data_IF_600640976421
#
_entry.id   IF_600640976421
#
_cell.length_a   1.000
_cell.length_b   1.000
_cell.length_c   1.000
_cell.angle_alpha   90.00
_cell.angle_beta   90.00
_cell.angle_gamma   90.00
#
_symmetry.space_group_name_H-M   'P 1'
#
loop_
_entity.id
_entity.type
_entity.pdbx_description
1 polymer ?
#
# COMPACT_ATOMS: atom_id res chain seq x y z
N UNK A 1 23.97 -16.60 35.20
CA UNK A 1 23.90 -16.54 33.38
C UNK A 1 22.88 -17.37 32.43
N UNK A 2 21.92 -16.96 33.33
CA UNK A 2 20.33 -16.85 32.78
C UNK A 2 19.90 -15.79 32.04
N UNK A 3 19.79 -14.98 31.23
CA UNK A 3 19.34 -15.48 30.30
C UNK A 3 19.30 -14.60 28.71
N UNK A 4 21.22 -15.27 28.55
CA UNK A 4 21.55 -14.59 27.34
C UNK A 4 20.60 -14.47 25.66
N UNK A 5 20.18 -15.71 25.30
CA UNK A 5 18.90 -15.62 24.29
C UNK A 5 18.08 -15.09 24.02
N UNK A 6 17.22 -14.75 25.27
CA UNK A 6 16.29 -14.01 25.21
C UNK A 6 16.53 -12.26 24.91
N UNK A 7 17.71 -11.68 25.50
CA UNK A 7 18.10 -10.84 25.10
C UNK A 7 18.44 -10.30 23.62
N UNK A 8 19.23 -11.15 23.24
CA UNK A 8 19.84 -11.60 21.71
C UNK A 8 18.59 -11.45 20.71
N UNK A 9 17.04 -12.36 20.94
CA UNK A 9 16.39 -11.96 20.32
C UNK A 9 15.38 -10.95 20.07
N UNK A 10 15.70 -10.54 21.44
CA UNK A 10 14.86 -8.59 21.50
C UNK A 10 15.80 -7.44 21.20
N UNK A 11 17.31 -8.01 20.84
CA UNK A 11 18.17 -6.95 20.14
C UNK A 11 18.12 -6.98 18.46
N UNK A 12 17.82 -8.35 18.04
CA UNK A 12 17.36 -8.45 16.80
C UNK A 12 16.29 -7.62 16.38
N UNK A 13 14.90 -7.63 16.64
CA UNK A 13 14.08 -7.51 16.79
C UNK A 13 14.02 -6.08 16.35
N UNK A 14 14.95 -5.45 17.45
CA UNK A 14 15.10 -3.96 17.39
C UNK A 14 16.11 -3.62 16.80
N UNK A 15 16.73 -3.89 16.05
CA UNK A 15 17.25 -3.45 15.02
C UNK A 15 17.20 -4.15 13.79
N UNK A 16 16.13 -4.73 13.67
CA UNK A 16 15.10 -4.86 12.49
C UNK A 16 13.94 -3.84 12.32
N UNK A 17 13.74 -3.18 13.57
CA UNK A 17 12.50 -1.76 13.38
C UNK A 17 13.12 -1.05 13.31
N UNK A 18 14.68 -0.51 13.68
CA UNK A 18 15.32 0.05 13.26
C UNK A 18 15.57 0.40 11.86
N UNK A 19 15.64 -0.58 11.28
CA UNK A 19 15.71 -0.50 9.58
C UNK A 19 14.69 -0.12 8.85
N UNK A 20 13.08 -0.80 9.58
CA UNK A 20 11.68 -0.61 9.18
C UNK A 20 11.93 1.33 9.04
N UNK A 21 11.65 1.60 10.52
CA UNK A 21 11.81 2.84 10.55
C UNK A 21 12.59 3.57 9.89
N UNK A 22 14.12 3.07 9.52
CA UNK A 22 14.48 4.37 8.71
C UNK A 22 13.73 4.48 7.15
N UNK A 23 13.71 3.44 6.98
CA UNK A 23 13.00 3.18 5.10
C UNK A 23 12.09 3.35 5.24
N UNK A 24 10.84 3.31 6.46
CA UNK A 24 9.53 3.95 6.02
C UNK A 24 9.83 5.46 6.20
N UNK A 25 10.60 5.84 7.20
CA UNK A 25 10.89 8.04 6.96
C UNK A 25 11.64 8.29 6.15
N UNK A 26 12.56 7.52 5.10
CA UNK A 26 12.67 7.85 4.10
C UNK A 26 11.82 7.35 2.83
N UNK A 27 11.40 6.89 2.88
CA UNK A 27 9.68 6.63 1.60
C UNK A 27 8.93 8.20 2.04
N UNK A 28 8.41 7.89 3.37
CA UNK A 28 7.48 9.38 3.48
C UNK A 28 8.14 10.53 3.57
N UNK A 29 9.53 10.58 3.63
CA UNK A 29 9.64 11.71 3.41
C UNK A 29 10.23 11.97 1.56
N UNK A 30 10.36 11.26 1.15
CA UNK A 30 10.52 11.30 -0.58
C UNK A 30 9.53 11.44 -1.13
N UNK A 31 8.37 11.02 -0.90
CA UNK A 31 6.99 11.12 -1.63
C UNK A 31 6.71 12.48 -1.06
N UNK A 32 6.48 12.94 0.23
CA UNK A 32 6.82 14.40 0.83
C UNK A 32 7.09 15.79 0.13
N UNK A 33 8.43 15.00 -0.60
CA UNK A 33 9.46 16.09 -0.95
C UNK A 33 8.77 16.09 -2.16
N UNK A 34 8.80 14.51 -2.93
CA UNK A 34 7.95 15.06 -4.83
C UNK A 34 6.81 15.46 -4.86
N UNK A 35 6.07 15.78 -3.67
CA UNK A 35 4.68 16.26 -3.33
C UNK A 35 4.78 17.96 -3.28
N UNK A 36 5.60 17.85 -2.48
CA UNK A 36 5.99 19.82 -2.15
C UNK A 36 6.77 20.33 -3.75
N UNK A 37 7.55 19.54 -3.97
CA UNK A 37 8.07 20.02 -5.34
C UNK A 37 7.48 20.62 -6.43
N UNK A 38 6.18 19.55 -6.76
CA UNK A 38 5.33 19.83 -7.78
C UNK A 38 4.33 20.40 -7.48
N UNK A 39 3.93 20.84 -6.10
CA UNK A 39 2.99 21.80 -5.57
C UNK A 39 3.82 23.42 -5.91
N UNK A 40 4.78 23.67 -5.82
CA UNK A 40 5.86 24.33 -6.16
C UNK A 40 6.09 24.95 -7.60
N UNK A 41 5.73 24.12 -8.65
CA UNK A 41 5.90 24.00 -10.06
C UNK A 41 5.01 23.04 -10.66
N UNK A 42 3.45 24.09 -10.84
CA UNK A 42 2.72 23.46 -11.44
C UNK A 42 2.21 23.53 -12.91
N UNK A 43 3.48 23.81 -13.48
CA UNK A 43 3.66 24.50 -14.79
C UNK A 43 3.94 22.63 -15.58
N UNK A 44 3.93 21.68 -14.85
CA UNK A 44 4.03 20.45 -16.42
C UNK A 44 2.84 19.30 -16.07
N UNK A 45 1.98 19.38 -15.93
CA UNK A 45 1.45 18.24 -15.61
C UNK A 45 -0.45 17.64 -15.67
N UNK A 46 -0.81 18.13 -16.10
CA UNK A 46 -2.58 17.58 -16.35
C UNK A 46 -2.89 16.33 -16.93
N UNK A 47 -2.28 15.31 -17.53
CA UNK A 47 -3.27 14.14 -17.90
C UNK A 47 -3.28 13.00 -17.25
N UNK A 48 -2.72 12.68 -16.53
CA UNK A 48 -2.86 11.17 -16.08
C UNK A 48 -2.98 11.30 -14.48
N UNK A 49 -2.97 12.02 -13.63
CA UNK A 49 -2.86 12.17 -11.95
C UNK A 49 -3.84 11.44 -11.15
N UNK A 50 -5.17 11.32 -11.79
CA UNK A 50 -6.40 11.31 -10.95
C UNK A 50 -6.54 9.73 -10.14
N UNK A 51 -6.40 8.46 -10.83
CA UNK A 51 -7.13 7.23 -9.99
C UNK A 51 -5.50 6.73 -9.37
N UNK A 52 -4.42 7.05 -9.13
CA UNK A 52 -3.75 6.68 -8.34
C UNK A 52 -3.30 7.16 -6.71
N UNK A 53 -4.08 8.06 -6.97
CA UNK A 53 -4.02 8.95 -5.35
C UNK A 53 -4.91 7.94 -4.20
N UNK A 54 -5.99 7.83 -4.52
CA UNK A 54 -6.71 6.76 -3.64
C UNK A 54 -5.72 5.62 -2.89
N UNK A 55 -4.73 5.04 -3.42
CA UNK A 55 -3.77 3.67 -3.28
C UNK A 55 -2.63 4.60 -2.42
N UNK A 56 -2.06 5.89 -3.19
CA UNK A 56 -0.97 6.33 -2.65
C UNK A 56 -1.36 7.01 -1.16
N UNK A 57 -2.52 6.89 -0.98
CA UNK A 57 -2.63 7.46 0.64
C UNK A 57 -3.13 6.09 1.42
N UNK A 58 -3.85 5.32 1.35
CA UNK A 58 -3.93 3.71 1.74
C UNK A 58 -2.25 3.77 2.04
N UNK A 59 -1.32 3.87 1.23
CA UNK A 59 -0.14 3.50 1.08
C UNK A 59 0.56 4.09 1.87
N UNK A 60 0.15 5.40 2.30
CA UNK A 60 0.77 6.35 2.98
C UNK A 60 0.14 5.77 4.77
N UNK A 61 -0.55 5.67 4.82
CA UNK A 61 -1.69 5.55 6.05
C UNK A 61 -0.94 3.83 6.63
N UNK A 62 -0.65 2.98 5.57
CA UNK A 62 0.15 1.54 5.70
C UNK A 62 1.42 2.04 6.70
N UNK A 63 2.51 2.67 5.48
CA UNK A 63 3.63 3.20 6.53
C UNK A 63 3.85 3.70 7.60
N UNK A 64 2.72 4.91 7.83
CA UNK A 64 2.61 5.32 9.30
C UNK A 64 2.16 4.31 10.44
N UNK A 65 1.35 3.31 10.03
CA UNK A 65 1.40 2.41 11.12
C UNK A 65 2.34 1.12 11.06
N UNK A 66 3.45 0.88 10.04
CA UNK A 66 4.48 0.48 9.99
C UNK A 66 5.13 1.63 10.92
N UNK A 67 5.56 1.99 11.05
CA UNK A 67 6.18 3.43 12.08
C UNK A 67 6.08 3.11 13.09
N UNK A 68 4.94 3.11 13.35
CA UNK A 68 4.13 2.81 14.91
C UNK A 68 4.49 1.15 15.57
N UNK A 69 3.98 0.55 14.69
CA UNK A 69 5.00 -0.73 14.94
C UNK A 69 5.95 -1.10 15.24
N UNK A 70 7.15 -0.06 14.29
CA UNK A 70 8.74 -0.07 14.54
C UNK A 70 8.81 0.62 15.85
N UNK A 71 8.07 1.55 16.37
CA UNK A 71 8.58 2.25 17.33
C UNK A 71 8.21 1.47 18.43
N UNK A 72 6.78 1.02 18.63
CA UNK A 72 6.60 -0.46 19.53
C UNK A 72 7.82 -1.50 20.00
N UNK A 73 8.40 -1.56 18.89
CA UNK A 73 9.46 -2.80 19.05
C UNK A 73 10.86 -2.38 18.94
N UNK A 74 10.96 -1.12 19.07
CA UNK A 74 12.45 0.02 19.48
C UNK A 74 12.33 -0.17 20.73
N UNK A 75 11.36 -0.13 21.25
CA UNK A 75 10.90 0.13 22.44
C UNK A 75 11.56 -1.29 23.49
N UNK A 76 11.92 -2.43 23.09
CA UNK A 76 12.10 -3.69 23.14
C UNK A 76 13.69 -3.48 24.15
N UNK A 77 14.72 -2.73 23.35
CA UNK A 77 15.52 -2.27 23.77
C UNK A 77 15.92 -1.69 25.59
N UNK A 78 14.75 -1.40 26.39
CA UNK A 78 14.25 -0.62 26.98
C UNK A 78 15.07 -2.05 28.13
N UNK A 79 13.89 -3.38 27.54
CA UNK A 79 14.32 -4.43 28.67
C UNK A 79 15.46 -5.42 28.10
N UNK A 80 15.97 -4.57 26.78
CA UNK A 80 17.52 -5.71 26.76
C UNK A 80 18.59 -4.84 28.51
N UNK A 81 18.50 -3.49 28.25
CA UNK A 81 19.52 -3.24 28.92
C UNK A 81 18.74 -3.41 30.39
N UNK A 82 17.69 -3.13 30.63
CA UNK A 82 17.32 -3.59 32.19
C UNK A 82 17.42 -5.43 32.66
N UNK A 83 17.31 -6.36 31.72
CA UNK A 83 17.41 -7.35 31.88
C UNK A 83 15.94 -8.06 32.82
N UNK A 84 14.76 -7.41 32.86
CA UNK A 84 13.38 -7.57 33.52
C UNK A 84 12.23 -6.28 32.86
N UNK A 85 11.36 -7.20 32.38
CA UNK A 85 10.05 -6.63 31.65
C UNK A 85 9.07 -6.30 32.93
N UNK A 86 9.01 -5.01 33.60
CA UNK A 86 8.23 -4.52 34.77
C UNK A 86 7.10 -3.44 34.24
N UNK A 87 6.09 -3.75 34.81
CA UNK A 87 4.82 -3.14 34.86
C UNK A 87 5.23 -1.18 34.62
N UNK A 88 4.27 -0.21 34.53
CA UNK A 88 4.41 1.14 33.99
C UNK A 88 4.43 2.15 33.16
N UNK A 89 5.22 2.73 32.76
CA UNK A 89 4.88 3.71 32.21
C UNK A 89 5.60 3.34 30.34
N UNK A 90 6.64 2.80 30.27
CA UNK A 90 7.34 2.47 29.76
C UNK A 90 6.62 1.28 28.44
N UNK A 91 5.88 0.18 29.91
CA UNK A 91 5.16 -0.67 29.45
C UNK A 91 4.23 -1.02 28.28
N UNK A 92 3.27 0.47 29.01
CA UNK A 92 1.40 0.56 28.42
C UNK A 92 2.44 1.30 27.24
N UNK A 93 3.32 2.29 27.20
CA UNK A 93 3.60 2.90 25.80
C UNK A 93 3.79 2.03 24.36
N UNK A 94 4.95 0.92 24.93
CA UNK A 94 4.91 -0.09 24.30
C UNK A 94 3.81 -0.98 23.52
N UNK A 95 3.26 -1.52 24.54
CA UNK A 95 1.85 -1.93 24.43
C UNK A 95 0.77 -0.69 23.37
N UNK A 96 0.73 0.25 23.81
CA UNK A 96 -0.45 1.18 22.73
C UNK A 96 0.33 1.04 21.18
N UNK A 97 1.66 1.37 21.71
CA UNK A 97 2.23 1.22 19.89
C UNK A 97 2.07 0.03 19.10
N UNK A 98 3.04 -0.93 19.93
CA UNK A 98 2.27 -2.39 19.57
C UNK A 98 0.77 -2.46 18.71
N UNK A 99 0.09 -2.49 19.55
CA UNK A 99 -1.60 -2.72 19.47
C UNK A 99 -1.95 -1.83 18.68
N UNK A 100 -1.77 -0.46 18.38
CA UNK A 100 -1.92 0.47 17.41
C UNK A 100 -1.00 0.54 16.15
N UNK A 101 -0.24 0.12 16.04
CA UNK A 101 0.73 -0.11 14.71
C UNK A 101 -0.28 -1.52 14.42
N UNK A 102 0.11 -2.36 15.19
CA UNK A 102 0.02 -3.90 14.00
C UNK A 102 -1.35 -3.71 13.63
N UNK A 103 -2.31 -3.28 14.34
CA UNK A 103 -3.72 -3.18 13.80
C UNK A 103 -3.97 -2.15 12.75
N UNK A 104 -3.29 -1.35 12.84
CA UNK A 104 -3.70 -0.23 11.99
C UNK A 104 -3.10 -0.83 10.67
N UNK A 105 -1.58 -1.97 10.71
CA UNK A 105 -0.88 -2.32 9.13
C UNK A 105 -1.75 -3.26 9.05
N UNK A 106 -2.53 -4.14 9.78
CA UNK A 106 -3.23 -5.11 9.34
C UNK A 106 -4.99 -4.30 8.49
N UNK A 107 -5.40 -3.23 9.15
CA UNK A 107 -6.80 -2.23 8.26
C UNK A 107 -5.88 -1.88 7.06
N UNK A 108 -5.02 -1.52 7.35
CA UNK A 108 -4.76 -0.50 6.05
C UNK A 108 -4.65 -1.47 4.94
N UNK A 109 -3.76 -2.73 5.07
CA UNK A 109 -3.52 -3.90 4.23
C UNK A 109 -5.21 -4.41 3.55
N UNK A 110 -5.69 -4.50 4.62
CA UNK A 110 -7.18 -5.00 3.78
C UNK A 110 -7.63 -4.14 3.16
N UNK A 111 -7.69 -2.45 3.86
CA UNK A 111 -8.08 -1.36 2.57
C UNK A 111 -7.69 -1.32 1.45
N UNK A 112 -6.22 -1.86 1.01
CA UNK A 112 -5.23 -1.57 -0.04
C UNK A 112 -5.81 -3.38 -1.11
N UNK A 113 -6.17 -4.60 -0.44
CA UNK A 113 -6.70 -5.44 -0.60
C UNK A 113 -7.97 -5.22 -1.56
N UNK A 114 -8.84 -4.88 -1.27
CA UNK A 114 -10.42 -4.51 -1.52
C UNK A 114 -10.38 -3.70 -2.72
N UNK A 115 -9.61 -2.57 -2.45
CA UNK A 115 -9.47 -1.47 -3.43
C UNK A 115 -8.81 -2.05 -4.43
N UNK A 116 -8.06 -2.44 -4.49
CA UNK A 116 -7.16 -3.19 -5.73
C UNK A 116 -8.31 -4.22 -6.20
N UNK A 117 -8.72 -5.08 -5.86
CA UNK A 117 -9.81 -6.26 -5.98
C UNK A 117 -10.81 -5.39 -6.70
N UNK A 118 -11.19 -4.53 -6.53
CA UNK A 118 -12.44 -3.94 -7.01
C UNK A 118 -12.25 -3.12 -7.98
N UNK A 119 -10.89 -2.00 -8.21
CA UNK A 119 -10.83 -1.69 -9.36
C UNK A 119 -10.46 -2.54 -10.62
N UNK A 120 -9.61 -3.76 -10.31
CA UNK A 120 -8.71 -4.53 -11.02
C UNK A 120 -9.95 -5.95 -11.84
N UNK A 121 -10.54 -6.66 -10.60
CA UNK A 121 -11.54 -7.54 -10.64
C UNK A 121 -12.86 -7.06 -11.48
N UNK A 122 -13.31 -6.04 -10.29
CA UNK A 122 -14.99 -5.48 -10.87
C UNK A 122 -14.67 -4.41 -11.97
N UNK A 123 -13.43 -3.59 -12.51
CA UNK A 123 -13.64 -2.87 -13.33
C UNK A 123 -13.72 -1.49 -12.82
N UNK A 124 -13.83 -1.54 -11.66
CA UNK A 124 -14.54 0.22 -10.56
C UNK A 124 -13.26 1.05 -11.27
N UNK A 125 -14.00 1.92 -12.00
CA UNK A 125 -13.02 3.81 -11.83
C UNK A 125 -13.81 4.44 -10.35
N UNK A 126 -12.61 4.74 -9.74
CA UNK A 126 -12.37 5.51 -8.60
C UNK A 126 -12.47 6.78 -8.80
N UNK A 127 -13.54 7.30 -8.74
CA UNK A 127 -13.86 8.81 -8.80
C UNK A 127 -12.24 9.72 -8.53
N UNK A 128 -12.14 11.19 -9.07
CA UNK A 128 -11.22 12.15 -8.94
C UNK A 128 -10.76 12.74 -7.41
N UNK A 129 -12.11 12.26 -6.64
CA UNK A 129 -12.24 12.88 -5.18
C UNK A 129 -11.72 11.97 -4.33
N UNK A 130 -10.43 13.11 -3.42
CA UNK A 130 -10.45 12.44 -2.25
C UNK A 130 -11.21 12.20 -1.01
N UNK A 131 -12.31 12.93 -0.97
CA UNK A 131 -13.18 12.19 0.08
C UNK A 131 -13.47 10.98 1.04
N UNK A 132 -13.30 10.26 -0.40
CA UNK A 132 -13.64 8.36 -0.42
C UNK A 132 -12.22 8.22 0.78
N UNK A 133 -11.21 8.53 -0.30
CA UNK A 133 -9.97 7.68 0.71
C UNK A 133 -9.44 8.32 2.19
N UNK A 134 -10.33 9.65 2.47
CA UNK A 134 -10.34 10.62 3.74
C UNK A 134 -11.35 9.69 4.51
N UNK A 135 -12.06 9.52 3.91
CA UNK A 135 -13.05 8.87 4.84
C UNK A 135 -12.64 7.79 5.39
N UNK A 136 -12.54 6.69 4.47
CA UNK A 136 -11.91 5.72 4.78
C UNK A 136 -10.57 5.56 6.27
N UNK A 137 -9.55 6.29 5.86
CA UNK A 137 -8.76 6.68 6.58
C UNK A 137 -8.96 7.24 7.53
N UNK A 138 -9.75 7.96 7.80
CA UNK A 138 -10.47 8.46 8.75
C UNK A 138 -11.42 7.55 10.29
N UNK A 139 -11.82 6.69 9.59
CA UNK A 139 -12.67 5.50 10.29
C UNK A 139 -11.83 4.52 10.45
N UNK A 140 -10.40 4.02 9.53
CA UNK A 140 -10.00 3.13 10.04
C UNK A 140 -8.79 3.62 11.69
N UNK A 141 -8.61 4.67 11.53
CA UNK A 141 -8.00 5.13 12.56
C UNK A 141 -8.71 5.25 13.83
N UNK A 142 -10.15 5.78 13.39
CA UNK A 142 -11.07 5.88 14.80
C UNK A 142 -11.25 4.87 15.41
N UNK A 143 -11.33 3.58 14.58
CA UNK A 143 -11.51 2.67 15.14
C UNK A 143 -10.47 2.12 16.03
N UNK A 144 -9.25 2.08 15.47
CA UNK A 144 -7.73 1.85 15.70
C UNK A 144 -7.93 2.48 17.77
N UNK A 145 -8.39 3.78 17.64
CA UNK A 145 -8.07 4.61 18.48
C UNK A 145 -9.43 4.34 19.64
N UNK A 146 -10.69 4.03 19.24
CA UNK A 146 -11.81 3.80 19.58
C UNK A 146 -11.17 1.79 20.64
N UNK A 147 -10.83 1.43 20.24
CA UNK A 147 -10.47 0.07 20.38
C UNK A 147 -9.59 0.16 21.57
N UNK A 148 -8.63 0.86 21.28
CA UNK A 148 -7.78 0.85 22.54
C UNK A 148 -8.39 1.77 23.71
N UNK A 149 -9.45 2.85 24.02
CA UNK A 149 -9.66 4.20 24.57
C UNK A 149 -10.67 3.02 25.56
N UNK A 150 -11.23 1.87 24.71
CA UNK A 150 -13.04 1.75 25.46
C UNK A 150 -11.95 0.25 25.93
N UNK A 151 -10.56 -0.24 25.66
CA UNK A 151 -10.14 -1.15 26.32
C UNK A 151 -9.37 -0.79 27.65
N UNK A 152 -9.17 0.12 27.31
CA UNK A 152 -8.46 0.69 28.87
C UNK A 152 -9.20 1.51 29.86
N UNK A 153 -10.49 2.25 29.62
CA UNK A 153 -11.67 2.29 29.84
C UNK A 153 -11.97 1.37 30.66
N UNK A 154 -12.34 0.21 30.30
CA UNK A 154 -13.37 -0.44 31.11
C UNK A 154 -12.58 -1.51 31.71
N UNK A 155 -11.04 -2.03 31.34
CA UNK A 155 -10.67 -2.67 31.84
C UNK A 155 -9.17 -2.39 32.83
N UNK A 156 -9.09 -2.50 34.10
CA UNK A 156 -7.62 -2.31 35.21
C UNK A 156 -6.68 -2.91 34.31
N UNK A 157 -5.69 -2.26 34.37
CA UNK A 157 -4.35 -3.03 33.79
C UNK A 157 -4.38 -3.73 32.83
N UNK A 158 -5.36 -3.28 32.02
CA UNK A 158 -5.43 -3.87 30.08
C UNK A 158 -4.36 -3.79 29.79
N UNK A 159 -2.93 -3.47 29.81
CA UNK A 159 -1.52 -3.70 29.33
C UNK A 159 -0.72 -4.02 30.46
N UNK A 160 -0.09 -4.96 29.97
CA UNK A 160 1.18 -5.51 31.02
C UNK A 160 2.62 -6.11 30.34
N UNK A 161 3.28 -7.00 30.97
CA UNK A 161 4.42 -7.71 30.73
C UNK A 161 3.55 -9.07 30.28
N UNK A 162 3.73 -9.72 29.00
CA UNK A 162 3.13 -10.62 28.39
C UNK A 162 4.22 -11.81 28.28
N UNK A 163 5.66 -11.83 28.83
CA UNK A 163 6.89 -12.46 28.69
C UNK A 163 7.91 -11.66 28.63
N UNK A 164 8.34 -11.36 27.29
CA UNK A 164 9.37 -10.99 26.78
C UNK A 164 9.29 -9.50 26.12
N UNK A 165 7.98 -8.91 26.29
CA UNK A 165 7.71 -7.60 26.06
C UNK A 165 6.27 -7.18 26.95
N UNK A 166 5.66 -5.92 26.60
CA UNK A 166 4.36 -5.27 27.38
C UNK A 166 3.48 -5.47 26.16
N UNK A 167 2.72 -5.95 26.12
CA UNK A 167 1.23 -6.27 25.46
C UNK A 167 0.03 -5.95 26.07
N UNK A 168 -1.18 -6.54 25.20
CA UNK A 168 -2.54 -6.95 26.26
C UNK A 168 -2.16 -7.80 26.92
N UNK A 169 -2.06 -7.70 28.50
CA UNK A 169 -2.04 -8.67 29.49
C UNK A 169 -3.06 -9.73 29.12
N UNK A 170 -2.11 -11.12 29.45
CA UNK A 170 -2.97 -12.83 29.54
C UNK A 170 -4.22 -13.02 30.01
N UNK A 171 -4.43 -11.48 31.01
CA UNK A 171 -5.81 -12.46 31.84
C UNK A 171 -7.26 -11.81 30.84
N UNK A 172 -6.68 -10.79 29.53
CA UNK A 172 -7.70 -10.44 28.77
C UNK A 172 -8.01 -11.10 27.44
N UNK A 173 -7.70 -12.43 27.04
CA UNK A 173 -7.59 -13.17 26.39
C UNK A 173 -8.91 -12.90 25.03
N UNK A 174 -9.46 -12.61 25.42
CA UNK A 174 -11.15 -11.94 24.88
C UNK A 174 -10.43 -10.76 24.36
N UNK A 175 -10.19 -10.24 25.02
CA UNK A 175 -9.37 -9.20 24.29
C UNK A 175 -8.25 -8.90 23.42
N UNK A 176 -7.41 -9.47 23.86
CA UNK A 176 -5.79 -9.97 22.73
C UNK A 176 -6.79 -10.41 21.03
N UNK A 177 -7.74 -11.25 21.34
CA UNK A 177 -8.20 -11.49 19.97
C UNK A 177 -9.20 -10.74 19.41
N UNK A 178 -10.05 -10.32 20.08
CA UNK A 178 -11.47 -9.36 19.38
C UNK A 178 -10.28 -8.12 19.04
N UNK A 179 -9.23 -7.53 19.79
CA UNK A 179 -9.20 -6.05 19.32
C UNK A 179 -7.73 -6.00 18.58
N UNK A 180 -6.72 -7.17 18.14
CA UNK A 180 -5.49 -7.62 17.62
C UNK A 180 -5.72 -8.51 16.21
N UNK A 181 -5.75 -9.91 17.08
CA UNK A 181 -5.98 -10.80 16.31
C UNK A 181 -6.89 -10.81 15.18
N UNK A 182 -8.56 -10.70 15.34
CA UNK A 182 -9.94 -10.93 14.59
C UNK A 182 -9.02 -10.18 13.20
N UNK A 183 -8.17 -8.78 13.40
CA UNK A 183 -8.12 -7.64 12.62
C UNK A 183 -7.23 -8.70 11.55
N UNK A 184 -6.17 -9.27 12.14
CA UNK A 184 -4.71 -9.59 11.47
C UNK A 184 -5.55 -10.68 10.62
N UNK A 185 -6.30 -11.72 11.17
CA UNK A 185 -6.63 -12.96 10.53
C UNK A 185 -7.46 -12.67 9.90
N UNK A 186 -8.52 -11.84 9.36
CA UNK A 186 -9.40 -10.89 8.78
C UNK A 186 -8.91 -10.70 7.59
N UNK A 187 -7.47 -10.02 7.55
CA UNK A 187 -6.90 -9.47 6.43
C UNK A 187 -6.27 -10.59 5.84
N UNK A 188 -5.53 -11.86 6.10
CA UNK A 188 -4.97 -12.73 6.05
C UNK A 188 -6.51 -13.34 4.97
N UNK A 189 -7.58 -13.85 5.34
CA UNK A 189 -8.10 -14.42 4.90
C UNK A 189 -9.13 -13.78 3.74
N UNK A 190 -9.28 -12.51 3.90
CA UNK A 190 -9.68 -11.69 2.53
C UNK A 190 -8.42 -11.22 1.49
N UNK A 191 -7.36 -11.31 1.76
CA UNK A 191 -6.18 -10.98 0.93
C UNK A 191 -5.89 -12.34 0.31
N UNK A 192 -5.85 -13.84 0.81
CA UNK A 192 -6.27 -14.92 0.20
C UNK A 192 -7.26 -15.25 -1.03
N UNK A 193 -8.75 -14.76 -0.48
CA UNK A 193 -9.80 -15.03 -1.20
C UNK A 193 -10.30 -13.57 -2.00
N UNK A 194 -9.07 -12.61 -1.98
CA UNK A 194 -9.51 -11.58 -3.26
C UNK A 194 -8.15 -11.55 -4.08
N UNK A 195 -7.31 -12.10 -3.64
CA UNK A 195 -6.33 -12.18 -4.94
C UNK A 195 -5.94 -13.49 -5.28
N UNK A 196 -6.60 -15.02 -5.04
CA UNK A 196 -6.69 -15.99 -5.33
C UNK A 196 -7.60 -15.73 -6.96
N UNK A 197 -8.94 -15.26 -6.75
CA UNK A 197 -9.76 -15.08 -8.13
C UNK A 197 -8.85 -13.76 -9.37
N UNK A 198 -8.33 -13.03 -8.69
CA UNK A 198 -7.51 -11.59 -9.22
C UNK A 198 -6.60 -12.61 -10.17
N UNK A 199 -5.81 -13.72 -9.68
CA UNK A 199 -4.58 -13.79 -10.40
C UNK A 199 -4.99 -14.81 -11.19
N UNK A 200 -6.08 -15.80 -11.09
CA UNK A 200 -6.50 -16.12 -12.44
C UNK A 200 -6.78 -15.92 -13.36
N UNK A 201 -8.12 -14.60 -12.50
CA UNK A 201 -8.47 -13.88 -13.74
C UNK A 201 -7.18 -13.34 -15.05
N UNK A 202 -6.06 -12.26 -14.04
CA UNK A 202 -5.02 -11.93 -14.68
C UNK A 202 -4.34 -13.09 -15.71
N UNK A 203 -4.39 -13.93 -15.24
CA UNK A 203 -3.38 -15.07 -15.88
C UNK A 203 -4.16 -15.61 -17.38
N UNK A 204 -5.75 -15.32 -17.05
CA UNK A 204 -6.59 -15.39 -18.32
C UNK A 204 -6.45 -14.23 -19.33
N UNK A 205 -5.79 -13.47 -19.03
CA UNK A 205 -5.46 -12.43 -20.45
C UNK A 205 -6.25 -11.36 -20.89
N UNK A 206 -7.38 -11.08 -19.68
CA UNK A 206 -8.65 -10.15 -19.90
C UNK A 206 -8.21 -8.53 -20.61
N UNK A 207 -7.83 -8.29 -21.21
CA UNK A 207 -7.21 -7.51 -22.19
C UNK A 207 -7.94 -5.93 -21.85
N UNK A 208 -8.95 -5.75 -21.05
CA UNK A 208 -9.47 -4.42 -20.37
C UNK A 208 -8.36 -3.92 -19.52
N UNK A 209 -7.44 -4.10 -19.12
CA UNK A 209 -6.43 -3.60 -18.49
C UNK A 209 -5.21 -3.00 -18.89
N UNK A 210 -4.85 -2.96 -20.39
CA UNK A 210 -3.97 -2.84 -21.16
C UNK A 210 -4.18 -1.78 -22.01
N UNK A 211 -5.16 -0.80 -22.02
CA UNK A 211 -5.21 -0.02 -23.23
C UNK A 211 -3.97 1.02 -23.36
N UNK A 212 -2.95 0.99 -23.04
CA UNK A 212 -1.84 1.99 -23.11
C UNK A 212 0.02 1.07 -23.39
N UNK A 213 0.27 0.78 -24.19
CA UNK A 213 1.40 0.29 -24.60
C UNK A 213 2.92 0.23 -23.08
N UNK A 214 3.44 -0.92 -23.08
CA UNK A 214 4.13 -1.30 -21.87
C UNK A 214 3.91 -2.27 -21.30
N UNK A 215 3.77 -3.13 -21.11
CA UNK A 215 4.43 -4.13 -19.79
C UNK A 215 3.31 -5.66 -20.39
N UNK A 216 4.06 -6.59 -19.96
CA UNK A 216 2.85 -8.01 -19.96
C UNK A 216 2.09 -8.46 -18.83
N UNK A 217 0.48 -8.28 -19.14
CA UNK A 217 -0.34 -8.22 -18.17
C UNK A 217 0.08 -9.29 -17.28
N UNK A 218 0.57 -10.66 -17.54
CA UNK A 218 1.22 -11.29 -16.81
C UNK A 218 2.20 -10.84 -15.59
N UNK A 219 3.02 -10.41 -16.10
CA UNK A 219 4.19 -9.43 -15.19
C UNK A 219 3.74 -8.52 -13.99
N UNK A 220 2.53 -7.87 -14.20
CA UNK A 220 1.90 -6.85 -13.71
C UNK A 220 1.42 -7.65 -12.48
N UNK A 221 0.46 -8.57 -13.34
CA UNK A 221 -0.40 -9.44 -12.34
C UNK A 221 0.53 -9.97 -10.89
N UNK A 222 1.75 -10.90 -11.03
CA UNK A 222 2.58 -11.32 -10.36
C UNK A 222 3.44 -10.06 -9.47
N UNK A 223 3.44 -9.17 -9.68
CA UNK A 223 3.91 -8.28 -9.09
C UNK A 223 3.01 -8.23 -7.71
N UNK A 224 1.84 -7.79 -8.06
CA UNK A 224 0.42 -7.31 -7.19
C UNK A 224 0.21 -8.85 -6.11
N UNK A 225 0.77 -9.90 -6.39
CA UNK A 225 0.31 -10.71 -6.04
C UNK A 225 1.64 -11.04 -4.54
N UNK A 226 2.61 -10.13 -4.52
CA UNK A 226 3.88 -10.46 -3.96
C UNK A 226 3.32 -9.54 -2.44
N UNK A 227 2.52 -8.71 -2.41
CA UNK A 227 1.66 -7.92 -1.31
C UNK A 227 0.78 -8.68 -0.39
N UNK A 228 -0.45 -9.54 -0.87
CA UNK A 228 -0.79 -10.85 0.13
C UNK A 228 0.61 -11.75 0.67
N UNK A 229 0.80 -11.93 -0.05
CA UNK A 229 2.17 -13.38 0.53
C UNK A 229 3.57 -12.74 1.39
N UNK A 230 3.73 -11.44 1.38
CA UNK A 230 4.59 -10.62 2.34
C UNK A 230 3.20 -10.63 3.74
N UNK A 231 2.78 -10.34 3.58
CA UNK A 231 1.39 -9.81 4.51
C UNK A 231 1.42 -11.33 5.31
N UNK A 232 1.18 -11.79 4.67
CA UNK A 232 0.51 -13.73 5.35
C UNK A 232 2.69 -14.05 5.45
N UNK A 233 3.33 -14.16 5.00
CA UNK A 233 5.06 -14.45 5.93
C UNK A 233 5.22 -13.88 7.12
N UNK A 234 4.73 -12.50 7.19
CA UNK A 234 4.97 -11.60 8.56
C UNK A 234 4.15 -11.93 9.36
N UNK A 235 2.95 -12.26 9.54
CA UNK A 235 1.75 -12.28 10.36
C UNK A 235 1.55 -13.85 10.66
N UNK A 236 2.03 -14.81 10.22
CA UNK A 236 1.22 -16.08 10.22
C UNK A 236 2.48 -16.64 11.43
N UNK A 237 3.91 -16.52 10.99
CA UNK A 237 4.35 -17.13 12.21
C UNK A 237 4.37 -16.20 13.78
N UNK A 238 4.32 -14.99 14.16
CA UNK A 238 3.79 -14.46 15.38
C UNK A 238 2.69 -15.00 15.82
N UNK A 239 1.90 -14.80 14.76
CA UNK A 239 0.11 -15.51 15.27
C UNK A 239 0.10 -16.98 15.74
N UNK A 240 0.88 -17.85 14.85
CA UNK A 240 0.86 -19.21 14.85
C UNK A 240 1.56 -19.49 16.45
N UNK A 241 3.00 -18.52 16.79
CA UNK A 241 3.55 -19.37 18.39
C UNK A 241 2.36 -18.45 19.27
N UNK A 242 2.13 -17.47 19.10
CA UNK A 242 1.13 -16.86 20.19
C UNK A 242 -0.17 -17.59 20.29
N UNK A 243 -0.63 -18.38 19.25
CA UNK A 243 -2.21 -19.38 19.29
C UNK A 243 -1.91 -20.62 20.04
N UNK A 244 -0.65 -21.12 19.62
CA UNK A 244 0.30 -22.33 20.20
C UNK A 244 0.44 -22.00 21.40
N UNK A 245 1.12 -21.00 22.14
CA UNK A 245 1.13 -20.71 23.84
C UNK A 245 -0.72 -20.00 24.17
N UNK A 246 -1.44 -19.80 23.83
CA UNK A 246 -2.57 -19.74 24.28
C UNK A 246 -3.55 -21.47 24.46
N UNK A 247 -3.13 -21.92 23.68
CA UNK A 247 -3.56 -23.85 23.82
C UNK A 247 -2.77 -24.17 25.24
N UNK A 248 -1.66 -23.56 25.57
CA UNK A 248 -0.89 -23.76 26.52
C UNK A 248 0.38 -25.11 26.21
N UNK A 249 0.47 -25.06 24.61
CA UNK A 249 2.35 -25.55 24.49
C UNK A 249 3.06 -24.35 24.40
N UNK A 250 4.34 -25.17 25.10
CA UNK A 250 5.73 -24.60 25.34
C UNK A 250 6.17 -23.96 24.29
N UNK A 251 6.16 -23.08 24.11
CA UNK A 251 6.94 -22.44 22.52
C UNK A 251 8.28 -22.13 22.46
N UNK A 252 8.94 -22.61 22.12
CA UNK A 252 10.55 -22.35 22.40
C UNK A 252 10.25 -20.71 22.02
N UNK A 253 11.66 -20.04 22.73
CA UNK A 253 11.57 -18.73 22.81
C UNK A 253 12.28 -18.44 21.25
N UNK A 254 12.94 -18.92 20.62
CA UNK A 254 13.83 -19.00 19.57
C UNK A 254 12.92 -18.58 18.60
N UNK A 255 11.29 -19.05 17.98
CA UNK A 255 10.21 -19.42 17.41
C UNK A 255 9.63 -17.88 17.27
N UNK A 256 9.68 -17.82 18.73
CA UNK A 256 8.90 -16.14 19.57
C UNK A 256 9.99 -15.25 18.97
N UNK A 257 11.31 -15.30 18.92
CA UNK A 257 11.91 -14.38 18.75
C UNK A 257 12.36 -14.16 16.79
N UNK A 258 12.23 -15.48 16.04
CA UNK A 258 12.28 -15.17 14.67
C UNK A 258 11.02 -14.64 14.08
N UNK A 259 9.96 -14.76 14.60
CA UNK A 259 9.06 -14.31 14.42
C UNK A 259 8.37 -12.81 14.52
N UNK A 260 8.95 -12.52 15.91
CA UNK A 260 8.90 -10.86 15.86
C UNK A 260 10.39 -10.18 15.36
N UNK A 261 11.37 -11.17 14.36
CA UNK A 261 12.09 -10.10 13.65
C UNK A 261 11.57 -10.22 12.12
N UNK A 262 10.45 -11.08 11.95
CA UNK A 262 10.13 -10.98 10.50
C UNK A 262 9.01 -9.78 10.51
N UNK A 263 8.62 -9.44 11.93
CA UNK A 263 7.35 -8.62 11.99
C UNK A 263 8.19 -7.40 12.25
N UNK A 264 9.62 -6.88 12.91
CA UNK A 264 10.41 -5.88 12.56
C UNK A 264 10.57 -5.41 11.35
N UNK A 265 10.52 -6.48 10.60
CA UNK A 265 11.12 -5.97 8.92
C UNK A 265 9.77 -5.57 8.07
N UNK A 266 8.74 -5.62 8.32
CA UNK A 266 7.36 -5.17 7.96
C UNK A 266 7.51 -3.64 7.34
N UNK A 267 7.87 -2.86 7.89
CA UNK A 267 7.91 -1.57 7.00
C UNK A 267 8.73 -1.77 5.81
N UNK A 268 10.23 -2.41 6.08
CA UNK A 268 11.37 -2.39 4.88
C UNK A 268 10.40 -3.02 3.53
N UNK A 269 9.75 -4.17 3.98
CA UNK A 269 9.12 -4.94 3.11
C UNK A 269 8.52 -4.20 2.55
N UNK A 270 6.96 -3.73 2.92
CA UNK A 270 6.28 -3.00 2.68
C UNK A 270 6.87 -1.85 1.40
N UNK A 271 7.74 -1.00 2.10
CA UNK A 271 8.59 -0.09 1.33
C UNK A 271 8.87 -0.73 0.12
N UNK A 272 9.76 -1.29 0.04
CA UNK A 272 10.25 -2.55 -1.00
C UNK A 272 8.99 -2.63 -2.34
N UNK A 273 8.19 -3.26 -1.70
CA UNK A 273 7.04 -4.27 -2.48
C UNK A 273 6.17 -2.54 -3.17
N UNK A 274 6.00 -1.58 -2.63
CA UNK A 274 6.20 -0.40 -3.13
C UNK A 274 6.53 0.09 -4.36
N UNK A 275 7.80 -0.12 -4.21
CA UNK A 275 9.06 0.38 -5.37
C UNK A 275 8.99 -0.44 -6.64
N UNK A 276 8.48 -1.67 -6.03
CA UNK A 276 8.20 -2.59 -7.13
C UNK A 276 7.03 -2.71 -8.10
N UNK A 277 6.01 -2.77 -7.03
CA UNK A 277 4.68 -2.74 -7.68
C UNK A 277 4.47 -1.32 -8.29
N UNK A 278 4.98 -0.25 -7.88
CA UNK A 278 4.63 1.14 -8.54
C UNK A 278 6.17 1.75 -9.54
N UNK A 279 6.63 1.07 -10.55
CA UNK A 279 7.66 1.47 -10.91
C UNK A 279 7.36 2.64 -11.98
N UNK A 280 6.36 3.11 -12.69
CA UNK A 280 5.45 4.41 -13.32
C UNK A 280 5.67 5.33 -12.34
N UNK A 281 6.11 5.56 -10.58
CA UNK A 281 6.35 6.41 -10.20
C UNK A 281 8.14 7.03 -10.59
N UNK A 282 8.96 6.71 -11.03
CA UNK A 282 10.17 6.89 -11.05
C UNK A 282 10.29 8.30 -11.96
N UNK A 283 10.90 9.24 -12.08
CA UNK A 283 10.94 10.48 -12.77
C UNK A 283 11.86 10.14 -13.97
N UNK A 284 13.22 9.69 -13.78
CA UNK A 284 13.82 8.93 -14.42
C UNK A 284 13.56 8.66 -15.83
N UNK A 285 12.20 7.37 -15.39
CA UNK A 285 11.36 6.67 -16.53
C UNK A 285 10.88 7.94 -17.29
N UNK A 286 9.91 9.05 -16.79
CA UNK A 286 9.01 9.93 -17.55
C UNK A 286 9.80 10.53 -17.67
N UNK A 287 11.10 11.48 -17.53
CA UNK A 287 12.41 12.33 -18.41
C UNK A 287 12.34 11.19 -19.84
N UNK A 288 12.76 10.08 -19.51
CA UNK A 288 13.20 9.52 -20.59
C UNK A 288 12.07 9.22 -21.68
N UNK A 289 10.68 9.32 -21.23
CA UNK A 289 9.60 8.99 -22.56
C UNK A 289 9.47 10.39 -23.01
N UNK A 290 9.41 11.40 -21.93
CA UNK A 290 9.47 12.36 -22.73
C UNK A 290 10.06 12.96 -23.30
N UNK A 291 11.85 12.42 -23.97
CA UNK A 291 12.76 12.74 -24.23
C UNK A 291 11.80 11.90 -25.62
N UNK A 292 11.76 10.95 -25.71
CA UNK A 292 11.59 9.88 -26.83
C UNK A 292 10.23 10.69 -27.26
N UNK A 293 9.20 11.19 -26.86
CA UNK A 293 7.78 11.82 -27.30
C UNK A 293 8.29 13.12 -28.28
N UNK A 294 9.02 13.72 -27.42
CA UNK A 294 9.77 14.85 -28.00
C UNK A 294 10.56 14.84 -29.17
N UNK A 295 11.39 13.86 -29.57
CA UNK A 295 12.05 13.16 -30.72
C UNK A 295 11.20 12.75 -31.54
N UNK A 296 10.24 12.05 -31.24
CA UNK A 296 8.95 11.30 -32.21
C UNK A 296 8.51 12.20 -33.27
N UNK A 297 8.21 13.32 -31.71
CA UNK A 297 7.44 14.33 -32.32
C UNK A 297 8.36 15.32 -33.98
N UNK A 298 9.43 15.97 -33.13
CA UNK A 298 10.37 16.64 -34.09
C UNK A 298 10.65 16.10 -35.14
N UNK A 299 10.86 14.46 -35.02
CA UNK A 299 11.13 13.45 -36.26
C UNK A 299 9.81 13.96 -37.38
N UNK A 300 8.56 13.87 -37.31
CA UNK A 300 7.30 14.14 -37.15
C UNK A 300 7.19 14.82 -38.01
N UNK A 301 7.42 16.38 -37.56
CA UNK A 301 7.37 17.54 -38.07
C UNK A 301 8.97 17.99 -38.91
N UNK A 302 9.81 17.43 -39.25
CA UNK A 302 10.88 17.11 -39.74
C UNK A 302 10.42 16.24 -41.52
N UNK A 303 9.28 15.34 -41.53
CA UNK A 303 9.07 14.75 -42.41
C UNK A 303 8.07 14.90 -42.78
N UNK A 304 6.77 16.16 -42.75
CA UNK A 304 5.76 17.12 -43.18
C UNK A 304 6.78 18.00 -44.61
N UNK A 305 5.95 18.17 -45.90
CA UNK A 305 6.91 18.67 -46.89
C UNK A 305 6.48 20.08 -46.59
N UNK A 306 7.11 20.75 -47.14
CA UNK A 306 7.47 22.39 -46.99
C UNK A 306 5.69 22.93 -47.59
N UNK A 307 5.10 24.04 -47.02
CA UNK A 307 3.63 24.44 -46.83
C UNK A 307 3.75 24.76 -48.58
N UNK A 308 5.03 25.06 -49.14
CA UNK A 308 5.15 25.53 -50.18
C UNK A 308 4.52 24.28 -51.77
N UNK A 309 3.90 23.27 -51.13
CA UNK A 309 3.77 22.23 -52.51
C UNK A 309 1.95 22.02 -51.86
N UNK A 310 1.67 22.34 -51.20
CA UNK A 310 0.00 22.09 -50.90
C UNK A 310 -0.63 23.38 -51.55
N UNK A 311 -0.49 24.49 -52.37
CA UNK A 311 -0.98 25.42 -53.32
C UNK A 311 -1.01 24.68 -54.40
N UNK A 312 -0.57 24.11 -54.86
CA UNK A 312 -0.48 23.24 -56.23
C UNK A 312 -1.57 22.01 -56.36
N UNK A 313 -2.38 21.83 -55.58
CA UNK A 313 -2.96 20.70 -55.88
C UNK A 313 -4.73 20.86 -55.74
N UNK A 314 -4.95 22.23 -55.50
CA UNK A 314 -6.56 22.80 -55.77
C UNK A 314 -7.20 22.30 -57.03
N UNK A 315 -8.23 21.70 -57.23
CA UNK A 315 -8.31 21.46 -58.31
C UNK A 315 -9.63 22.74 -58.56
N UNK A 316 -9.43 23.32 -59.61
CA UNK A 316 -10.13 24.29 -60.52
C UNK A 316 -11.64 23.57 -60.76
N UNK A 317 -12.45 24.32 -59.47
CA UNK A 317 -14.32 24.39 -59.59
C UNK A 317 -14.44 25.23 -60.31
N UNK A 318 -14.60 25.89 -61.49
CA UNK A 318 -15.34 27.05 -61.73
C UNK A 318 -15.51 26.85 -63.39
N UNK A 319 -16.77 26.14 -63.86
CA UNK A 319 -17.56 26.28 -64.83
C UNK A 319 -18.54 25.58 -65.16
N UNK A 320 -20.08 26.40 -65.05
CA UNK A 320 -21.09 26.05 -66.21
C UNK A 320 -22.47 26.93 -65.27
N UNK A 321 -22.54 27.65 -66.57
CA UNK A 321 -23.59 28.75 -66.32
C UNK A 321 -24.67 28.30 -66.33
N UNK A 322 -25.93 29.35 -65.86
CA UNK A 322 -27.38 29.25 -66.24
C UNK A 322 -28.05 28.69 -67.33
N UNK A 323 -29.76 28.34 -67.18
CA UNK A 323 -30.63 28.52 -68.13
C UNK A 323 -32.05 28.02 -67.68
N UNK A 324 -32.94 28.48 -67.72
CA UNK A 324 -34.15 28.94 -67.27
C UNK A 324 -35.36 27.49 -67.06
N UNK A 325 -36.53 27.73 -66.11
CA UNK A 325 -37.61 26.89 -66.07
C UNK A 325 -38.64 26.57 -66.88
N UNK A 326 -38.77 24.96 -66.75
CA UNK A 326 -39.39 24.55 -67.61
C UNK A 326 -40.80 23.43 -66.89
N UNK A 327 -42.22 23.82 -67.55
CA UNK A 327 -43.05 23.02 -66.51
C UNK A 327 -43.32 21.64 -67.32
N UNK A 328 -43.82 21.48 -66.15
CA UNK A 328 -45.01 20.06 -66.50
C UNK A 328 -44.71 18.76 -65.95
N UNK A 329 -45.53 17.77 -65.35
CA UNK A 329 -46.15 16.76 -65.55
C UNK A 329 -45.73 15.31 -65.36
N UNK A 330 -46.70 14.91 -64.21
CA UNK A 330 -47.13 13.59 -63.96
C UNK A 330 -46.24 12.15 -63.16
N UNK A 331 -47.72 12.21 -62.32
CA UNK A 331 -47.54 11.07 -61.81
C UNK A 331 -47.11 9.80 -61.82
N UNK A 332 -46.60 9.14 -60.58
CA UNK A 332 -46.95 7.55 -59.95
C UNK A 332 -46.62 7.85 -58.46
#
# INVERSE_FOLDING_TARGET
MSDFGPRVGLLLISEAALVSAAAVIFMLGWKGFNAIQEYRNPLTHEENRPSHLHIELYFACLMVADLIQAIGSILNLTWVVRGVVNPGVACTVQAVFKQLGDVGVALSTLVIAVHTFVVLYLKWTPSTSLLLPLIVVSLLWLTDVLMIVISVAIHPAYYGPTGYWCWIAIRYRSGQIATEYVWMWLTVTANLVLYIPLFFRLRRGDSWAYGSGACDPAKAARRLLWCPVAYTVIILPISVTRFLAFFGHDVPYQWTALSGVLLGFSGVINAILYTITRPRLHPAQARHRRRSSAATMLRARAQSPPQSELIDLAPRIHDYNDTPPGKDALLA
#
